data_IF_272270393156
#
_entry.id   IF_272270393156
#
_cell.length_a   1.000
_cell.length_b   1.000
_cell.length_c   1.000
_cell.angle_alpha   90.00
_cell.angle_beta   90.00
_cell.angle_gamma   90.00
#
_symmetry.space_group_name_H-M   'P 1'
#
loop_
_entity.id
_entity.type
_entity.pdbx_description
1 polymer ?
#
# COMPACT_ATOMS: atom_id res chain seq x y z
N UNK A 1 -1.31 16.27 -15.92
CA UNK A 1 -0.65 15.09 -15.86
C UNK A 1 -0.05 14.74 -17.56
N UNK A 2 0.99 14.94 -18.00
CA UNK A 2 2.23 14.63 -19.39
C UNK A 2 1.85 13.09 -19.28
N UNK A 3 2.76 12.63 -20.48
CA UNK A 3 3.27 11.33 -20.38
C UNK A 3 4.38 11.66 -19.99
N UNK A 4 5.35 12.41 -20.09
CA UNK A 4 6.60 12.48 -19.22
C UNK A 4 6.48 12.30 -17.89
N UNK A 5 5.61 12.62 -16.98
CA UNK A 5 5.30 13.17 -15.84
C UNK A 5 5.03 11.96 -15.11
N UNK A 6 4.02 11.62 -16.12
CA UNK A 6 3.58 9.42 -15.45
C UNK A 6 4.81 8.61 -15.63
N UNK A 7 5.80 8.70 -16.27
CA UNK A 7 6.83 7.91 -16.70
C UNK A 7 8.21 8.14 -15.48
N UNK A 8 7.60 9.74 -14.80
CA UNK A 8 8.61 9.64 -13.30
C UNK A 8 8.39 8.69 -12.14
N UNK A 9 7.04 8.06 -12.28
CA UNK A 9 6.54 7.50 -10.88
C UNK A 9 5.48 6.51 -11.46
N UNK A 10 5.75 5.86 -12.62
CA UNK A 10 5.64 4.69 -13.00
C UNK A 10 5.94 3.97 -14.46
N UNK A 11 6.11 2.71 -14.55
CA UNK A 11 6.66 1.99 -15.79
C UNK A 11 5.55 2.53 -17.18
N UNK A 12 5.62 2.50 -18.31
CA UNK A 12 5.37 2.65 -19.73
C UNK A 12 4.06 1.85 -19.80
N UNK A 13 4.25 0.75 -19.42
CA UNK A 13 3.23 -0.38 -19.32
C UNK A 13 2.21 0.06 -18.38
N UNK A 14 2.15 0.58 -17.12
CA UNK A 14 1.06 0.83 -16.61
C UNK A 14 -0.01 1.81 -17.53
N UNK A 15 0.99 2.83 -18.24
CA UNK A 15 0.28 4.06 -18.74
C UNK A 15 -0.47 3.28 -20.10
N UNK A 16 0.29 2.42 -20.55
CA UNK A 16 -0.32 1.93 -22.17
C UNK A 16 -1.60 1.42 -21.47
N UNK A 17 -1.56 -0.02 -20.47
CA UNK A 17 -2.47 -0.26 -20.56
C UNK A 17 -3.79 0.60 -19.93
N UNK A 18 -3.78 1.51 -19.17
CA UNK A 18 -5.02 2.74 -18.60
C UNK A 18 -5.19 3.13 -20.07
N UNK A 19 -4.49 3.68 -20.82
CA UNK A 19 -5.09 4.33 -22.27
C UNK A 19 -5.74 3.18 -23.11
N UNK A 20 -5.41 1.92 -23.18
CA UNK A 20 -5.86 0.90 -23.58
C UNK A 20 -7.56 0.77 -23.03
N UNK A 21 -7.90 0.64 -21.95
CA UNK A 21 -9.12 0.84 -21.16
C UNK A 21 -9.75 1.89 -21.35
N UNK A 22 -9.40 2.80 -20.94
CA UNK A 22 -9.90 4.28 -21.49
C UNK A 22 -9.73 5.29 -22.56
N UNK A 23 -9.58 4.47 -23.73
CA UNK A 23 -9.43 5.64 -25.43
C UNK A 23 -10.03 6.61 -25.73
N UNK A 24 -11.29 6.51 -25.03
CA UNK A 24 -12.15 8.34 -24.75
C UNK A 24 -11.39 9.15 -23.63
N UNK A 25 -11.09 8.59 -22.44
CA UNK A 25 -11.44 9.57 -21.52
C UNK A 25 -9.37 9.54 -21.17
N UNK A 26 -8.46 8.96 -22.68
CA UNK A 26 -7.55 9.82 -22.43
C UNK A 26 -6.73 11.02 -21.97
N UNK A 27 -7.63 12.00 -22.23
CA UNK A 27 -7.42 13.43 -22.47
C UNK A 27 -7.05 14.07 -21.19
N UNK A 28 -7.41 13.72 -19.68
CA UNK A 28 -7.24 14.00 -18.04
C UNK A 28 -6.69 12.67 -17.91
N UNK A 29 -5.48 13.23 -17.70
CA UNK A 29 -4.27 12.01 -17.09
C UNK A 29 -4.53 12.62 -15.11
N UNK A 30 -4.71 12.12 -14.23
CA UNK A 30 -4.14 12.37 -13.05
C UNK A 30 -3.49 11.82 -11.97
N UNK A 31 -2.88 11.94 -10.95
CA UNK A 31 -1.29 11.70 -10.25
C UNK A 31 -2.25 10.32 -9.65
N UNK A 32 -3.47 10.80 -9.16
CA UNK A 32 -4.53 9.52 -7.83
C UNK A 32 -4.41 8.04 -8.78
N UNK A 33 -4.56 8.22 -9.87
CA UNK A 33 -4.50 6.93 -10.89
C UNK A 33 -3.35 5.79 -10.86
N UNK A 34 -2.47 6.59 -10.79
CA UNK A 34 -1.13 5.97 -10.83
C UNK A 34 -1.21 5.04 -10.39
N UNK A 35 -1.06 4.69 -8.74
CA UNK A 35 -1.52 3.29 -8.26
C UNK A 35 -1.72 2.36 -8.45
N UNK A 36 -3.24 2.48 -8.90
CA UNK A 36 -3.90 1.73 -9.01
C UNK A 36 -3.91 1.13 -10.60
N UNK A 37 -3.50 1.70 -11.71
CA UNK A 37 -3.06 1.72 -13.03
C UNK A 37 -1.64 0.73 -12.87
N UNK A 38 -0.65 0.57 -12.18
CA UNK A 38 0.33 -0.01 -12.04
C UNK A 38 0.02 -1.09 -11.44
N UNK A 39 -0.90 -1.44 -10.30
CA UNK A 39 -0.99 -2.60 -9.78
C UNK A 39 -2.18 -3.32 -10.61
N UNK A 40 -3.20 -2.83 -11.63
CA UNK A 40 -4.02 -3.30 -13.04
C UNK A 40 -2.75 -3.81 -13.60
N UNK A 41 -2.16 -3.50 -14.17
CA UNK A 41 -1.25 -4.09 -15.06
C UNK A 41 -0.27 -5.09 -14.89
N UNK A 42 0.12 -5.23 -13.46
CA UNK A 42 0.60 -6.62 -13.13
C UNK A 42 0.14 -7.64 -12.50
N UNK A 43 -1.56 -7.59 -12.22
CA UNK A 43 -2.29 -8.00 -11.94
C UNK A 43 -3.03 -9.03 -13.11
N UNK A 44 -2.81 -7.92 -14.30
CA UNK A 44 -3.16 -8.95 -15.46
C UNK A 44 -2.18 -9.69 -15.79
N UNK A 45 -1.05 -8.92 -15.85
CA UNK A 45 0.36 -10.31 -16.11
C UNK A 45 0.23 -11.42 -15.15
N UNK A 46 0.13 -11.58 -13.97
CA UNK A 46 0.20 -12.61 -13.28
C UNK A 46 -1.13 -13.45 -13.31
N UNK A 47 -1.95 -12.85 -13.99
CA UNK A 47 -3.36 -13.23 -14.45
C UNK A 47 -3.22 -14.12 -15.65
N UNK A 48 -2.84 -13.74 -16.51
CA UNK A 48 -2.35 -14.16 -18.04
C UNK A 48 -2.00 -15.76 -18.16
N UNK A 49 -0.94 -15.85 -16.96
CA UNK A 49 -0.14 -17.19 -16.71
C UNK A 49 -0.86 -18.05 -16.20
N UNK A 50 -1.83 -18.11 -15.58
CA UNK A 50 -3.08 -18.87 -14.74
C UNK A 50 -4.29 -18.98 -15.48
N UNK A 51 -4.31 -18.01 -16.29
CA UNK A 51 -5.51 -18.51 -17.71
C UNK A 51 -4.89 -19.32 -18.73
N UNK A 52 -6.27 -19.81 -19.55
CA UNK A 52 -6.59 -20.79 -20.32
C UNK A 52 -6.23 -20.02 -21.63
N UNK A 53 -6.52 -20.44 -22.90
CA UNK A 53 -5.81 -19.96 -24.31
C UNK A 53 -6.96 -18.71 -24.36
N UNK A 54 -8.34 -19.25 -24.33
CA UNK A 54 -9.61 -18.42 -24.60
C UNK A 54 -9.54 -16.93 -23.68
N UNK A 55 -9.01 -17.01 -22.66
CA UNK A 55 -9.38 -16.42 -21.66
C UNK A 55 -7.88 -15.41 -22.13
N UNK A 56 -6.58 -15.79 -22.17
CA UNK A 56 -5.75 -15.36 -22.51
C UNK A 56 -5.83 -14.44 -23.47
N UNK A 57 -6.67 -14.49 -24.64
CA UNK A 57 -6.77 -13.49 -25.88
C UNK A 57 -7.73 -12.31 -25.23
N UNK A 58 -8.51 -12.51 -24.32
CA UNK A 58 -8.96 -11.25 -23.84
C UNK A 58 -8.56 -10.66 -22.72
N UNK A 59 -7.09 -10.93 -22.13
CA UNK A 59 -6.28 -10.46 -21.32
C UNK A 59 -5.55 -9.32 -21.83
N UNK A 60 -5.42 -7.96 -21.81
CA UNK A 60 -4.89 -6.82 -22.16
C UNK A 60 -3.77 -6.69 -22.68
N UNK A 61 -2.98 -7.51 -21.99
CA UNK A 61 -1.59 -7.75 -21.64
C UNK A 61 -0.77 -8.89 -23.01
N UNK A 62 -2.12 -9.45 -23.33
CA UNK A 62 -1.46 -10.28 -24.26
C UNK A 62 -1.55 -9.29 -26.16
N UNK A 63 -2.59 -8.31 -26.09
CA UNK A 63 -1.96 -6.79 -27.56
C UNK A 63 -1.31 -6.21 -27.04
N UNK A 64 -0.83 -5.99 -25.51
CA UNK A 64 0.47 -4.72 -25.54
C UNK A 64 1.69 -5.34 -25.52
N UNK A 65 1.48 -6.75 -25.52
CA UNK A 65 3.13 -7.62 -25.84
C UNK A 65 3.03 -8.39 -26.58
N UNK A 66 2.95 -8.40 -28.07
CA UNK A 66 2.05 -9.25 -29.15
C UNK A 66 2.03 -10.41 -29.24
N UNK A 67 1.35 -10.88 -27.86
CA UNK A 67 1.15 -11.63 -27.75
C UNK A 67 2.37 -13.01 -26.96
N UNK A 68 3.54 -12.16 -26.40
CA UNK A 68 4.66 -12.76 -25.63
C UNK A 68 4.58 -11.36 -24.50
N UNK A 69 3.69 -11.69 -23.55
CA UNK A 69 3.95 -11.06 -21.89
C UNK A 69 5.03 -11.17 -21.15
N UNK A 70 5.66 -10.55 -20.96
CA UNK A 70 6.88 -10.75 -19.94
C UNK A 70 6.39 -11.58 -18.30
N UNK A 71 7.31 -12.03 -18.27
CA UNK A 71 7.04 -12.84 -16.56
C UNK A 71 7.75 -12.28 -15.89
N UNK A 72 6.97 -11.59 -14.62
CA UNK A 72 7.33 -11.18 -13.82
C UNK A 72 7.08 -11.48 -12.80
N UNK A 73 7.78 -12.05 -11.69
CA UNK A 73 7.16 -12.15 -9.82
C UNK A 73 6.94 -10.51 -9.06
N UNK A 74 5.90 -10.65 -8.36
CA UNK A 74 6.04 -9.93 -7.59
C UNK A 74 5.22 -9.69 -6.25
N UNK A 75 6.16 -10.18 -5.73
CA UNK A 75 5.77 -10.31 -4.32
C UNK A 75 4.65 -9.66 -3.50
N UNK A 76 5.14 -8.51 -3.69
CA UNK A 76 4.25 -7.34 -3.22
C UNK A 76 3.51 -6.44 -4.16
N UNK A 77 2.52 -5.95 -4.10
CA UNK A 77 1.85 -4.86 -4.48
C UNK A 77 2.39 -3.41 -4.52
N UNK A 78 2.33 -2.02 -6.07
CA UNK A 78 2.73 -1.46 -5.71
C UNK A 78 2.38 -0.50 -4.53
N UNK A 79 0.94 -0.51 -4.21
CA UNK A 79 0.23 -0.02 -3.61
C UNK A 79 1.15 -0.33 -2.15
N UNK A 80 1.10 -1.32 -1.85
CA UNK A 80 2.01 -1.46 -0.80
C UNK A 80 3.37 -1.02 -0.40
N UNK A 81 3.59 -1.16 -1.60
CA UNK A 81 5.36 -0.08 -1.74
C UNK A 81 5.15 0.98 -0.70
N UNK A 82 3.94 1.97 -1.34
CA UNK A 82 3.40 3.20 -0.98
C UNK A 82 3.24 3.44 0.07
N UNK A 83 2.31 2.32 0.95
CA UNK A 83 2.28 2.08 2.22
C UNK A 83 3.05 2.00 2.76
N UNK A 84 3.98 1.54 2.82
CA UNK A 84 5.66 1.32 3.26
C UNK A 84 6.45 2.92 2.95
N UNK A 85 6.42 3.14 2.08
CA UNK A 85 7.32 4.12 2.23
C UNK A 85 6.66 5.40 3.09
N UNK A 86 5.18 5.33 2.93
CA UNK A 86 4.95 6.55 3.54
C UNK A 86 4.84 6.14 5.08
N UNK A 87 4.31 5.12 5.83
CA UNK A 87 4.75 5.10 6.84
C UNK A 87 5.92 5.03 7.31
N UNK A 88 7.01 4.48 6.94
CA UNK A 88 8.49 4.53 7.45
C UNK A 88 9.14 5.57 7.39
N UNK A 89 8.97 6.84 6.42
CA UNK A 89 8.82 7.95 5.77
C UNK A 89 10.50 7.44 4.98
N UNK A 90 10.64 6.27 4.52
CA UNK A 90 12.03 5.89 3.76
C UNK A 90 11.91 6.83 2.47
N UNK A 91 12.87 7.80 3.03
CA UNK A 91 14.04 8.26 1.87
C UNK A 91 14.65 7.79 0.49
N UNK A 92 14.89 6.36 1.32
CA UNK A 92 15.93 5.42 0.61
C UNK A 92 15.48 4.62 -0.13
N UNK A 93 15.77 3.45 -1.17
CA UNK A 93 15.60 2.13 -1.46
C UNK A 93 16.28 1.06 -0.28
N UNK A 94 17.24 1.42 0.19
CA UNK A 94 17.97 0.47 0.93
C UNK A 94 17.27 0.28 2.40
N UNK A 95 16.66 1.09 3.08
CA UNK A 95 15.42 1.33 3.92
C UNK A 95 14.13 0.70 3.20
N UNK A 96 13.49 0.90 2.38
CA UNK A 96 12.07 -0.10 1.65
C UNK A 96 12.74 -1.21 1.34
N UNK A 97 13.93 -1.45 1.22
CA UNK A 97 13.86 -3.00 1.04
C UNK A 97 14.37 -3.71 2.20
N UNK A 98 15.02 -3.22 3.51
CA UNK A 98 14.92 -3.69 4.95
C UNK A 98 13.53 -4.02 5.38
N UNK A 99 12.73 -3.21 4.88
CA UNK A 99 10.77 -3.82 5.08
C UNK A 99 10.73 -4.69 4.37
N UNK A 100 11.05 -4.26 2.31
CA UNK A 100 10.25 -6.09 1.96
C UNK A 100 10.99 -7.15 2.60
N UNK A 101 12.28 -7.15 2.71
CA UNK A 101 13.06 -8.30 2.59
C UNK A 101 12.62 -8.74 4.13
N UNK A 102 11.57 -8.58 4.89
CA UNK A 102 11.40 -8.82 6.38
C UNK A 102 9.70 -9.00 6.36
N UNK A 103 8.97 -8.73 5.00
CA UNK A 103 7.96 -9.17 5.18
C UNK A 103 7.77 -10.23 3.65
N UNK A 104 8.68 -10.57 2.71
CA UNK A 104 8.87 -11.67 1.94
C UNK A 104 10.60 -12.09 1.96
N UNK A 105 10.65 -12.73 2.51
CA UNK A 105 11.97 -14.18 2.33
C UNK A 105 12.18 -14.32 1.40
N UNK A 106 13.55 -13.95 1.11
CA UNK A 106 14.27 -15.01 -0.27
C UNK A 106 14.06 -13.58 -1.43
N UNK A 107 13.84 -12.62 -1.49
CA UNK A 107 13.87 -11.18 -3.08
C UNK A 107 15.17 -10.38 -2.37
N UNK A 108 15.36 -9.33 -3.06
CA UNK A 108 16.54 -8.65 -3.46
C UNK A 108 16.40 -8.21 -4.70
N UNK A 109 17.08 -7.01 -4.58
CA UNK A 109 17.01 -6.38 -6.14
C UNK A 109 17.91 -6.86 -7.05
N UNK A 110 18.72 -7.80 -6.87
CA UNK A 110 18.85 -9.10 -7.88
C UNK A 110 18.15 -9.79 -8.26
N UNK A 111 17.27 -10.27 -7.94
CA UNK A 111 16.39 -11.58 -7.44
C UNK A 111 15.07 -11.22 -8.71
N UNK A 112 14.81 -9.63 -8.03
CA UNK A 112 13.89 -9.13 -8.59
C UNK A 112 13.91 -7.49 -8.90
N UNK A 113 14.12 -7.29 -10.07
CA UNK A 113 14.87 -6.27 -10.36
C UNK A 113 13.70 -5.15 -10.67
N UNK A 114 12.37 -5.87 -11.49
CA UNK A 114 11.49 -5.40 -11.38
C UNK A 114 10.49 -4.32 -9.82
N UNK A 115 11.15 -5.27 -9.25
CA UNK A 115 10.31 -4.38 -7.87
C UNK A 115 11.33 -3.68 -7.47
N UNK A 116 12.31 -3.39 -7.67
CA UNK A 116 13.77 -2.38 -7.62
C UNK A 116 13.05 -1.60 -8.21
N UNK A 117 12.91 -1.78 -9.26
CA UNK A 117 12.22 -0.17 -10.14
C UNK A 117 11.21 0.16 -9.22
N UNK A 118 10.14 -0.54 -9.34
CA UNK A 118 8.89 -0.04 -8.69
C UNK A 118 9.00 1.02 -7.08
N UNK A 119 10.24 -0.03 -6.17
CA UNK A 119 10.65 0.89 -5.00
C UNK A 119 11.06 1.95 -5.14
N UNK A 120 11.81 2.52 -6.58
CA UNK A 120 12.49 3.97 -6.74
C UNK A 120 11.40 4.72 -7.27
N UNK A 121 10.08 4.21 -8.06
CA UNK A 121 9.07 5.15 -8.35
C UNK A 121 8.49 5.44 -7.31
N UNK A 122 7.88 4.41 -6.01
CA UNK A 122 7.13 4.81 -4.92
C UNK A 122 7.57 5.64 -3.95
N UNK A 123 9.10 5.87 -4.17
CA UNK A 123 9.60 6.73 -3.48
C UNK A 123 9.49 8.33 -4.12
N UNK A 124 9.89 7.92 -5.43
CA UNK A 124 9.64 9.56 -6.03
C UNK A 124 8.21 10.34 -5.71
N UNK A 125 7.32 9.20 -6.19
CA UNK A 125 5.58 9.40 -6.00
C UNK A 125 6.01 9.77 -4.08
N UNK A 126 6.41 9.30 -3.12
CA UNK A 126 5.97 9.84 -1.77
C UNK A 126 6.79 11.21 -1.79
N UNK A 127 7.89 11.38 -2.25
CA UNK A 127 8.53 12.66 -1.95
C UNK A 127 7.57 14.11 -2.64
N UNK A 128 7.18 13.44 -3.28
CA UNK A 128 6.35 14.71 -4.66
C UNK A 128 5.07 15.05 -4.37
N UNK A 129 4.27 14.05 -3.68
CA UNK A 129 2.91 14.07 -3.63
C UNK A 129 2.48 13.70 -2.31
N UNK A 130 3.00 12.76 -1.71
CA UNK A 130 2.83 12.33 -0.51
C UNK A 130 2.95 13.31 0.81
N UNK A 131 4.51 13.21 0.80
CA UNK A 131 5.21 13.99 1.96
C UNK A 131 5.24 15.62 2.25
N UNK A 132 4.67 15.98 1.28
CA UNK A 132 4.33 17.57 1.36
C UNK A 132 2.65 18.05 1.46
N UNK A 133 2.12 16.90 1.45
CA UNK A 133 1.04 16.86 1.88
C UNK A 133 0.50 16.56 3.02
N UNK A 134 1.69 15.69 3.84
CA UNK A 134 1.46 15.11 5.15
C UNK A 134 1.27 16.48 6.48
N UNK A 135 0.33 16.23 7.02
CA UNK A 135 -0.43 17.27 8.19
C UNK A 135 -0.42 16.61 9.69
N UNK A 136 0.76 16.76 10.07
CA UNK A 136 0.57 16.07 11.80
C UNK A 136 -0.27 17.02 12.55
N UNK A 137 -0.86 16.33 13.56
CA UNK A 137 -1.43 16.94 14.89
C UNK A 137 -1.15 16.64 15.99
N UNK A 138 -1.09 17.41 16.87
CA UNK A 138 -1.16 16.95 18.53
C UNK A 138 -1.95 16.07 19.06
N UNK A 139 -1.47 14.80 19.46
CA UNK A 139 -2.35 14.14 20.46
C UNK A 139 -2.88 15.29 20.96
N UNK A 140 -4.04 14.74 21.97
CA UNK A 140 -4.66 15.09 23.17
C UNK A 140 -3.85 14.10 24.55
N UNK A 141 -4.90 14.36 25.27
CA UNK A 141 -4.45 13.15 26.63
C UNK A 141 -4.72 11.93 26.50
N UNK A 142 -6.29 11.79 26.22
CA UNK A 142 -6.76 10.25 25.70
C UNK A 142 -5.78 9.74 24.64
N UNK A 143 -5.46 10.25 23.83
CA UNK A 143 -5.02 10.08 22.32
C UNK A 143 -3.76 9.69 22.89
N UNK A 144 -2.94 10.60 23.89
CA UNK A 144 -1.38 9.50 24.30
C UNK A 144 -1.83 8.39 25.20
N UNK A 145 -2.49 9.01 26.01
CA UNK A 145 -2.45 7.39 27.09
C UNK A 145 -2.92 6.18 26.00
N UNK A 146 -3.69 6.09 24.88
CA UNK A 146 -4.25 5.52 23.51
C UNK A 146 -2.42 4.68 22.71
N UNK A 147 -1.75 5.72 22.87
CA UNK A 147 -0.51 5.75 22.02
C UNK A 147 0.76 4.87 22.78
N UNK A 148 -0.12 5.16 24.24
CA UNK A 148 1.29 4.43 25.25
C UNK A 148 0.83 3.14 25.35
N UNK A 149 -0.20 2.94 25.76
CA UNK A 149 -1.09 1.76 25.46
C UNK A 149 -0.45 0.73 24.40
N UNK A 150 -0.57 1.28 23.28
CA UNK A 150 -0.19 0.57 22.02
C UNK A 150 0.76 0.48 22.25
N UNK A 151 1.77 1.44 22.11
CA UNK A 151 2.94 1.22 22.35
C UNK A 151 3.83 -0.35 23.00
N UNK A 152 3.05 -0.17 24.33
CA UNK A 152 3.71 -1.12 24.79
C UNK A 152 2.73 -2.41 24.55
N UNK A 153 1.71 -2.60 24.40
CA UNK A 153 1.02 -3.91 23.40
C UNK A 153 1.99 -4.44 22.28
N UNK A 154 1.92 -3.18 21.68
CA UNK A 154 3.02 -3.99 20.11
C UNK A 154 4.28 -4.49 20.87
N UNK A 155 5.01 -4.12 21.82
CA UNK A 155 6.34 -4.38 22.45
C UNK A 155 6.45 -5.47 22.95
N UNK A 156 5.04 -6.25 23.33
CA UNK A 156 5.19 -7.07 24.14
C UNK A 156 4.68 -8.41 23.26
N UNK A 157 4.48 -8.51 22.06
CA UNK A 157 4.65 -9.52 21.15
C UNK A 157 5.62 -9.86 20.70
N UNK A 158 5.23 -11.21 20.35
CA UNK A 158 6.71 -12.20 19.56
C UNK A 158 7.27 -11.23 18.71
N UNK A 159 8.31 -11.88 18.42
CA UNK A 159 9.44 -10.99 17.54
C UNK A 159 8.72 -11.36 15.74
N UNK A 160 8.01 -12.49 16.11
CA UNK A 160 7.32 -13.17 14.31
C UNK A 160 6.07 -13.27 14.67
N UNK A 161 5.57 -12.35 15.84
CA UNK A 161 3.50 -12.10 15.84
C UNK A 161 3.56 -11.70 13.93
N UNK A 162 2.81 -12.35 13.62
CA UNK A 162 1.94 -12.04 12.02
C UNK A 162 0.98 -10.20 12.38
N UNK A 163 0.74 -10.14 11.18
CA UNK A 163 -0.56 -9.46 10.86
C UNK A 163 -1.65 -9.73 11.53
N UNK A 164 -1.90 -10.67 11.72
CA UNK A 164 -3.38 -10.84 12.60
C UNK A 164 -3.14 -10.50 14.05
N UNK A 165 -2.88 -10.94 14.96
CA UNK A 165 -1.53 -10.57 16.14
C UNK A 165 -1.38 -8.83 16.25
N UNK A 166 -0.52 -8.79 15.47
CA UNK A 166 -0.47 -7.06 15.33
C UNK A 166 -2.04 -6.41 15.54
N UNK A 167 -2.58 -7.21 14.29
CA UNK A 167 -4.31 -6.19 14.34
C UNK A 167 -4.98 -6.21 15.49
N UNK A 168 -4.83 -8.03 16.47
CA UNK A 168 -5.68 -8.10 17.38
C UNK A 168 -5.43 -7.39 18.29
N UNK A 169 -3.96 -7.18 18.50
CA UNK A 169 -3.49 -6.69 20.07
C UNK A 169 -3.95 -4.54 19.68
N UNK A 170 -3.73 -4.31 18.58
CA UNK A 170 -4.08 -2.89 18.27
C UNK A 170 -5.65 -2.99 18.63
N UNK A 171 -6.51 -3.66 18.25
CA UNK A 171 -8.16 -3.99 18.45
C UNK A 171 -7.91 -3.62 19.96
N UNK A 172 -7.21 -4.88 20.60
CA UNK A 172 -8.04 -4.90 22.25
C UNK A 172 -6.91 -3.64 22.76
N UNK A 173 -6.72 -3.05 22.78
CA UNK A 173 -6.13 -1.58 22.97
C UNK A 173 -7.22 -0.82 22.99
N UNK A 174 -7.35 -0.60 22.00
CA UNK A 174 -8.43 0.41 21.20
C UNK A 174 -9.96 0.05 22.56
N UNK A 175 -10.44 -1.39 22.48
CA UNK A 175 -11.60 -1.47 23.19
C UNK A 175 -11.67 -1.09 24.66
N UNK A 176 -10.47 -0.85 25.29
CA UNK A 176 -10.39 -0.91 26.81
C UNK A 176 -10.68 1.25 26.78
N UNK A 177 -10.41 1.70 25.50
CA UNK A 177 -10.95 3.24 25.45
C UNK A 177 -12.02 3.62 25.01
N UNK A 178 -13.25 4.07 25.88
CA UNK A 178 -14.51 4.67 25.72
C UNK A 178 -14.60 5.14 24.11
N UNK A 179 -13.93 6.61 24.46
CA UNK A 179 -13.67 7.16 23.31
C UNK A 179 -13.82 6.44 22.00
N UNK A 180 -13.05 4.94 21.91
CA UNK A 180 -12.94 4.50 20.53
C UNK A 180 -13.85 2.94 20.62
N UNK A 181 -15.12 3.28 21.12
CA UNK A 181 -15.89 2.29 20.97
C UNK A 181 -17.00 2.32 20.38
N UNK A 182 -17.63 1.22 19.68
CA UNK A 182 -18.44 1.60 18.24
C UNK A 182 -19.23 0.18 19.04
N UNK A 183 -20.48 1.49 19.60
CA UNK A 183 -21.67 0.10 20.67
C UNK A 183 -22.82 -0.06 19.44
N UNK A 184 -22.25 0.40 17.96
CA UNK A 184 -23.13 -0.16 16.45
C UNK A 184 -22.69 -1.56 15.94
N UNK A 185 -21.37 -1.91 17.18
CA UNK A 185 -20.58 -3.33 16.52
C UNK A 185 -20.69 -3.95 17.40
N UNK A 186 -20.60 -5.16 17.21
CA UNK A 186 -20.09 -6.19 18.17
C UNK A 186 -18.76 -6.73 18.31
N UNK A 187 -17.60 -7.13 19.19
CA UNK A 187 -16.68 -7.11 19.05
C UNK A 187 -16.71 -8.99 19.22
N UNK A 188 -15.71 -9.86 18.76
CA UNK A 188 -15.95 -11.13 19.07
C UNK A 188 -16.13 -11.77 20.45
N UNK A 189 -15.50 -10.66 21.52
CA UNK A 189 -15.03 -11.35 23.10
C UNK A 189 -16.49 -10.71 23.37
N UNK A 190 -17.76 -10.35 22.55
CA UNK A 190 -18.67 -9.60 23.72
C UNK A 190 -17.87 -8.00 24.27
N UNK A 191 -19.70 -6.79 23.71
CA UNK A 191 -18.97 -5.58 23.88
C UNK A 191 -18.95 -4.54 22.80
N UNK A 192 -18.58 -3.47 22.86
CA UNK A 192 -18.66 -2.98 21.49
C UNK A 192 -17.59 -2.84 20.60
N UNK A 193 -17.96 -3.04 19.36
CA UNK A 193 -16.31 -2.87 18.08
C UNK A 193 -15.50 -1.96 18.57
N UNK A 194 -14.69 -1.48 17.52
CA UNK A 194 -13.87 -0.55 17.76
C UNK A 194 -14.11 0.70 16.36
N UNK A 195 -14.27 2.19 16.63
CA UNK A 195 -14.39 2.94 15.83
C UNK A 195 -13.70 3.50 15.00
N UNK A 196 -13.64 3.57 13.67
CA UNK A 196 -12.95 3.62 12.79
C UNK A 196 -11.84 5.06 13.51
N UNK A 197 -12.08 5.52 14.36
CA UNK A 197 -11.53 6.94 14.96
C UNK A 197 -10.12 6.69 15.67
N UNK A 198 -10.28 5.34 15.95
CA UNK A 198 -8.89 4.90 16.53
C UNK A 198 -7.65 5.02 15.78
N UNK A 199 -8.26 4.75 14.41
CA UNK A 199 -7.23 4.24 13.09
C UNK A 199 -7.02 5.90 12.70
N UNK A 200 -8.07 7.01 12.56
CA UNK A 200 -8.02 8.27 12.22
C UNK A 200 -6.88 8.87 12.94
N UNK A 201 -7.39 8.50 14.41
CA UNK A 201 -5.96 9.26 15.24
C UNK A 201 -4.37 8.87 15.04
N UNK A 202 -4.03 7.43 14.83
CA UNK A 202 -2.78 7.10 14.27
C UNK A 202 -2.21 7.39 13.32
N UNK A 203 -3.15 7.43 11.97
CA UNK A 203 -2.76 8.22 10.73
C UNK A 203 -2.33 9.70 10.91
N UNK A 204 -3.60 10.15 11.67
CA UNK A 204 -3.23 11.99 11.54
C UNK A 204 -2.26 12.06 12.38
N UNK A 205 -1.94 11.58 13.63
CA UNK A 205 -0.61 11.86 14.99
C UNK A 205 0.63 10.97 14.45
N UNK A 206 0.60 9.92 13.83
CA UNK A 206 1.63 8.91 13.83
C UNK A 206 2.51 9.16 12.46
N UNK A 207 1.26 9.67 11.12
CA UNK A 207 1.98 9.19 9.83
C UNK A 207 1.77 10.74 9.33
N UNK A 208 0.72 11.92 9.87
CA UNK A 208 0.14 13.08 9.13
C UNK A 208 -0.71 12.53 8.17
N UNK A 209 -1.69 11.83 7.95
CA UNK A 209 -2.43 11.33 7.03
C UNK A 209 -3.94 11.10 7.73
N UNK A 210 -4.34 11.47 7.09
CA UNK A 210 -6.11 11.40 6.93
C UNK A 210 -6.84 9.98 6.86
N UNK A 211 -6.17 8.93 6.47
CA UNK A 211 -6.38 7.99 6.00
C UNK A 211 -5.64 6.74 5.55
N UNK A 212 -5.23 6.08 5.57
CA UNK A 212 -4.36 4.74 4.22
C UNK A 212 -4.87 3.18 4.55
#
# INVERSE_FOLDING_TARGET
LTIDEWLTYAPTESLELYMYQRPRQAKKLYFDVIPKAVDEYYAFLSAYRRQEWKERLGNPVWHMHDGNPPVVDLPVSFALLLNLVSASNAQNKDVLWGFISRHTSGVTPKTHPELDRLAEYAIRYFDDFVKPAKVYRAADAVEREALTKLSEALAALPPDADGEVIQNAALNVARKIERYQDHSKQSPEGGPGVSVAFFQMIYQVLIGQERG
#
